data_IF_854616885271
#
_entry.id   IF_854616885271
#
_cell.length_a   1.000
_cell.length_b   1.000
_cell.length_c   1.000
_cell.angle_alpha   90.00
_cell.angle_beta   90.00
_cell.angle_gamma   90.00
#
_symmetry.space_group_name_H-M   'P 1'
#
loop_
_entity.id
_entity.type
_entity.pdbx_description
1 polymer ?
#
# COMPACT_ATOMS: atom_id res chain seq x y z
N UNK A 1 14.55 -23.10 13.87
CA UNK A 1 14.78 -21.87 13.21
C UNK A 1 14.39 -22.11 12.12
N UNK A 2 14.02 -20.90 10.97
CA UNK A 2 13.23 -21.31 9.73
C UNK A 2 15.04 -21.29 9.15
N UNK A 3 15.03 -21.60 8.11
CA UNK A 3 16.40 -21.79 7.20
C UNK A 3 16.51 -20.34 6.87
N UNK A 4 17.95 -19.74 6.67
CA UNK A 4 18.41 -18.35 6.20
C UNK A 4 18.00 -18.04 4.79
N UNK A 5 17.05 -17.84 4.55
CA UNK A 5 17.08 -17.34 3.20
C UNK A 5 17.58 -16.15 3.17
N UNK A 6 18.00 -15.66 1.35
CA UNK A 6 18.12 -14.65 0.61
C UNK A 6 16.86 -13.95 -0.24
N UNK A 7 16.91 -12.48 0.18
CA UNK A 7 15.17 -12.20 -0.17
C UNK A 7 15.95 -11.08 -0.93
N UNK A 8 15.67 -10.76 -2.10
CA UNK A 8 15.52 -9.47 -3.03
C UNK A 8 14.33 -8.88 -2.64
N UNK A 9 13.80 -7.74 -2.45
CA UNK A 9 12.70 -6.89 -2.43
C UNK A 9 12.42 -5.28 -3.25
N UNK A 10 11.51 -5.24 -3.91
CA UNK A 10 11.32 -4.11 -4.66
C UNK A 10 10.84 -3.10 -3.52
N UNK A 11 10.69 -1.79 -4.60
CA UNK A 11 9.79 -0.67 -3.90
C UNK A 11 10.05 0.87 -4.62
N UNK A 12 9.33 1.33 -4.19
CA UNK A 12 9.17 3.42 -4.67
C UNK A 12 9.61 4.47 -3.60
N UNK A 13 10.20 3.84 -1.99
CA UNK A 13 10.65 4.42 -1.07
C UNK A 13 11.30 5.63 -1.36
N UNK A 14 12.78 5.64 -2.57
CA UNK A 14 13.13 6.61 -2.86
C UNK A 14 12.74 7.41 -3.83
N UNK A 15 11.80 6.44 -4.92
CA UNK A 15 11.20 6.90 -6.48
C UNK A 15 10.32 8.28 -5.86
N UNK A 16 9.17 7.91 -5.38
CA UNK A 16 8.00 8.87 -4.24
C UNK A 16 8.24 8.94 -2.70
N UNK A 17 9.53 9.82 -2.16
CA UNK A 17 10.15 9.62 -1.05
C UNK A 17 8.84 10.21 0.30
N UNK A 18 7.52 9.74 0.10
CA UNK A 18 6.53 10.43 0.92
C UNK A 18 6.48 8.93 2.15
N UNK A 19 6.37 9.67 3.06
CA UNK A 19 6.22 8.95 4.32
C UNK A 19 5.02 7.40 4.49
N UNK A 20 4.04 8.02 3.72
CA UNK A 20 3.21 6.60 3.74
C UNK A 20 3.56 5.42 2.03
N UNK A 21 3.82 6.00 1.42
CA UNK A 21 4.55 5.29 0.76
C UNK A 21 6.12 4.54 0.98
N UNK A 22 6.81 5.35 2.06
CA UNK A 22 8.17 4.39 2.82
C UNK A 22 7.42 3.35 3.91
N UNK A 23 6.39 3.44 4.06
CA UNK A 23 5.89 2.30 5.50
C UNK A 23 4.93 1.46 4.45
N UNK A 24 4.76 1.76 3.08
CA UNK A 24 4.15 0.37 2.45
C UNK A 24 5.63 -0.28 2.24
N UNK A 25 6.39 -0.09 1.48
CA UNK A 25 7.47 -0.65 1.16
C UNK A 25 8.50 -1.06 2.38
N UNK A 26 8.49 -0.49 3.38
CA UNK A 26 9.72 -0.56 4.50
C UNK A 26 9.59 -2.03 5.21
N UNK A 27 8.15 -2.26 4.88
CA UNK A 27 8.19 -2.95 6.19
C UNK A 27 8.12 -4.32 5.90
N UNK A 28 8.35 -4.73 4.13
CA UNK A 28 8.64 -6.08 3.66
C UNK A 28 9.91 -5.87 4.03
N UNK A 29 11.11 -5.44 3.59
CA UNK A 29 12.58 -5.77 3.92
C UNK A 29 12.88 -5.53 5.70
N UNK A 30 12.53 -5.11 6.30
CA UNK A 30 12.75 -5.01 7.73
C UNK A 30 12.05 -5.99 8.52
N UNK A 31 10.68 -6.49 7.83
CA UNK A 31 10.01 -7.71 9.05
C UNK A 31 10.80 -9.05 8.19
N UNK A 32 11.20 -8.88 6.71
CA UNK A 32 12.04 -10.11 6.56
C UNK A 32 13.17 -10.42 7.65
N UNK A 33 13.85 -9.06 7.55
CA UNK A 33 15.39 -8.76 8.29
C UNK A 33 14.90 -9.47 10.03
N UNK A 34 14.20 -9.33 10.17
CA UNK A 34 13.62 -9.51 11.41
C UNK A 34 13.28 -10.87 12.00
N UNK A 35 12.90 -11.53 10.95
CA UNK A 35 12.58 -13.45 10.70
C UNK A 35 13.96 -13.90 10.46
N UNK A 36 15.36 -13.24 10.40
CA UNK A 36 16.49 -13.78 10.41
C UNK A 36 17.14 -13.66 9.05
N UNK A 37 16.31 -13.43 7.60
CA UNK A 37 16.81 -13.37 6.36
C UNK A 37 17.76 -12.37 5.72
N UNK A 38 18.54 -13.00 5.04
CA UNK A 38 19.24 -12.10 3.97
C UNK A 38 18.86 -11.50 3.24
N UNK A 39 18.60 -9.63 3.48
CA UNK A 39 17.65 -9.14 2.78
C UNK A 39 18.41 -8.38 1.89
N UNK A 40 17.74 -7.71 0.61
CA UNK A 40 18.29 -6.63 -0.17
C UNK A 40 16.86 -5.78 -0.70
N UNK A 41 17.01 -4.40 -0.46
CA UNK A 41 15.52 -3.88 -0.84
C UNK A 41 16.46 -2.91 -2.19
N UNK A 42 15.99 -3.18 -3.20
CA UNK A 42 16.20 -2.72 -4.94
C UNK A 42 14.72 -1.88 -5.28
N UNK A 43 15.33 -0.76 -5.97
CA UNK A 43 14.49 0.77 -6.42
C UNK A 43 15.32 0.49 -8.02
N UNK A 44 14.66 0.10 -9.17
CA UNK A 44 15.26 -0.22 -10.55
C UNK A 44 13.76 -0.04 -11.43
N UNK A 45 12.77 1.55 -10.94
CA UNK A 45 11.48 1.21 -11.78
C UNK A 45 11.79 2.16 -13.06
N UNK A 46 13.16 2.72 -13.84
CA UNK A 46 12.99 3.10 -15.22
C UNK A 46 12.12 4.40 -15.31
N UNK A 47 11.67 4.83 -13.85
CA UNK A 47 10.73 6.07 -14.36
C UNK A 47 11.55 7.18 -13.28
N UNK A 48 10.95 8.60 -13.42
CA UNK A 48 11.36 9.85 -12.84
C UNK A 48 10.86 9.88 -11.46
N UNK A 49 12.08 10.02 -10.58
CA UNK A 49 11.79 10.49 -9.57
C UNK A 49 11.00 11.89 -8.88
N UNK A 50 10.03 11.72 -8.20
CA UNK A 50 8.86 12.55 -7.83
C UNK A 50 9.76 13.41 -6.58
N UNK A 51 9.56 15.28 -6.87
CA UNK A 51 10.61 15.72 -6.16
C UNK A 51 9.04 16.46 -5.20
N UNK A 52 9.02 15.88 -4.29
CA UNK A 52 7.92 16.64 -2.67
C UNK A 52 8.22 18.14 -2.51
N UNK A 53 9.20 18.76 -2.77
CA UNK A 53 9.54 19.68 -2.22
C UNK A 53 9.22 21.10 -3.41
N UNK A 54 9.52 20.25 -5.11
CA UNK A 54 9.01 21.14 -6.23
C UNK A 54 7.76 21.22 -6.76
N UNK A 55 7.30 19.78 -6.41
CA UNK A 55 6.47 19.29 -7.15
C UNK A 55 5.96 18.88 -8.13
N UNK A 56 7.39 18.08 -8.88
CA UNK A 56 7.48 17.61 -9.99
C UNK A 56 8.24 16.62 -10.11
N UNK A 57 8.16 16.14 -11.33
CA UNK A 57 8.88 14.36 -11.46
C UNK A 57 10.59 15.27 -12.04
N UNK A 58 11.52 14.97 -11.58
CA UNK A 58 12.74 15.20 -11.69
C UNK A 58 13.69 13.88 -12.48
N UNK A 59 15.05 13.93 -13.19
CA UNK A 59 15.57 12.60 -13.86
C UNK A 59 16.25 12.58 -12.82
N UNK A 60 17.26 13.34 -12.12
CA UNK A 60 18.45 12.53 -10.89
C UNK A 60 17.92 12.34 -9.76
N UNK A 61 18.42 10.96 -9.55
CA UNK A 61 17.80 10.35 -8.04
C UNK A 61 18.86 10.89 -7.10
N UNK A 62 19.54 11.45 -7.05
CA UNK A 62 20.88 11.87 -5.97
C UNK A 62 20.19 12.16 -4.61
N UNK A 63 19.47 12.99 -4.36
CA UNK A 63 19.03 13.59 -3.10
C UNK A 63 17.97 12.70 -2.79
N UNK A 64 16.87 11.95 -3.58
CA UNK A 64 15.98 10.64 -3.08
C UNK A 64 16.74 9.26 -2.54
N UNK A 65 18.57 9.28 -3.57
CA UNK A 65 19.04 8.00 -2.62
C UNK A 65 19.48 8.35 -1.53
N UNK A 66 19.93 10.01 -0.90
CA UNK A 66 20.70 10.29 0.41
C UNK A 66 19.09 10.13 1.15
N UNK A 67 18.00 10.47 0.63
CA UNK A 67 16.95 10.72 1.81
C UNK A 67 16.31 9.14 2.01
N UNK A 68 16.81 7.95 1.56
CA UNK A 68 16.51 6.79 1.47
C UNK A 68 17.45 6.26 2.67
N UNK A 69 18.88 6.67 2.10
CA UNK A 69 19.93 5.87 3.04
C UNK A 69 19.99 6.09 4.29
N UNK A 70 19.67 7.61 4.51
CA UNK A 70 19.17 8.34 6.07
C UNK A 70 17.97 7.21 6.84
N UNK A 71 16.86 7.07 5.71
CA UNK A 71 15.54 7.04 6.18
C UNK A 71 15.89 5.59 6.57
N UNK A 72 16.67 4.11 5.87
CA UNK A 72 17.00 2.85 6.10
C UNK A 72 17.58 2.83 6.85
N UNK A 73 18.80 3.55 7.30
CA UNK A 73 19.70 3.35 8.66
C UNK A 73 19.14 3.99 10.16
N UNK A 74 17.97 5.09 9.86
CA UNK A 74 17.53 5.06 10.99
C UNK A 74 16.30 3.84 11.31
N UNK A 75 15.94 3.02 10.51
CA UNK A 75 14.28 2.56 10.87
C UNK A 75 15.52 1.12 11.26
N UNK A 76 16.54 1.23 10.44
CA UNK A 76 16.98 -0.04 10.92
C UNK A 76 18.46 -0.60 10.53
N UNK A 77 19.25 -0.28 11.77
CA UNK A 77 21.32 -0.07 11.29
C UNK A 77 21.63 -0.93 10.37
N UNK A 78 20.91 -2.25 10.71
CA UNK A 78 21.69 -3.26 9.47
C UNK A 78 21.23 -3.14 7.58
N UNK A 79 20.22 -2.77 7.50
CA UNK A 79 19.78 -2.37 6.12
C UNK A 79 20.71 -1.10 5.92
N UNK A 80 21.33 -0.28 6.38
CA UNK A 80 21.82 0.30 6.35
C UNK A 80 22.84 0.32 4.36
N UNK A 81 23.31 -0.96 4.45
CA UNK A 81 24.63 -1.22 3.59
C UNK A 81 23.53 -2.65 2.36
N UNK A 82 22.21 -2.64 2.66
CA UNK A 82 21.19 -3.72 2.41
C UNK A 82 20.06 -2.90 0.61
N UNK A 83 20.55 -1.76 0.58
CA UNK A 83 20.25 -1.28 -0.20
C UNK A 83 19.95 -0.96 -2.19
N UNK A 84 19.85 -0.67 -2.77
CA UNK A 84 20.33 -0.34 -3.88
C UNK A 84 19.09 0.27 -4.58
N UNK A 85 19.46 1.69 -5.29
CA UNK A 85 18.27 2.44 -6.69
C UNK A 85 18.94 2.72 -7.33
N UNK A 86 18.32 2.81 -8.67
CA UNK A 86 18.56 3.19 -9.93
C UNK A 86 17.92 4.22 -10.30
N UNK A 87 18.40 5.49 -10.69
CA UNK A 87 17.22 6.18 -11.10
C UNK A 87 17.12 6.26 -12.35
N UNK A 88 16.02 7.09 -13.10
CA UNK A 88 15.79 7.15 -14.44
C UNK A 88 17.17 7.36 -15.70
N UNK A 89 18.09 8.23 -15.11
CA UNK A 89 19.31 8.05 -16.09
C UNK A 89 20.90 7.22 -16.10
N UNK A 90 19.88 6.38 -15.31
CA UNK A 90 20.58 4.40 -14.80
C UNK A 90 22.29 4.85 -14.17
N UNK A 91 21.51 5.93 -13.49
CA UNK A 91 23.13 6.21 -12.15
C UNK A 91 22.33 5.34 -11.02
N UNK A 92 23.79 4.87 -10.58
CA UNK A 92 22.96 3.37 -9.43
C UNK A 92 23.68 4.42 -8.00
N UNK A 93 23.09 3.85 -6.79
CA UNK A 93 23.21 4.30 -5.37
C UNK A 93 23.26 3.05 -4.51
N UNK A 94 23.78 3.45 -3.77
CA UNK A 94 23.70 2.45 -2.60
C UNK A 94 24.74 0.90 -2.83
N UNK A 95 24.58 0.10 -2.85
CA UNK A 95 25.19 -0.94 -3.02
C UNK A 95 25.78 -1.68 -4.68
N UNK A 96 26.89 -1.88 -4.88
CA UNK A 96 27.71 -1.83 -5.98
C UNK A 96 26.90 -2.45 -6.80
N UNK A 97 25.76 -2.38 -8.14
CA UNK A 97 25.62 -3.00 -8.84
C UNK A 97 26.06 -4.70 -9.61
N UNK A 98 27.51 -4.91 -9.62
CA UNK A 98 28.14 -6.44 -9.58
C UNK A 98 27.80 -7.05 -8.20
N UNK A 99 27.42 -6.29 -7.27
CA UNK A 99 26.99 -7.13 -5.87
C UNK A 99 25.35 -7.12 -5.52
N UNK A 100 24.74 -6.76 -6.54
CA UNK A 100 23.21 -7.00 -6.93
C UNK A 100 23.08 -7.96 -7.43
N UNK A 101 23.50 -8.05 -8.30
CA UNK A 101 23.39 -8.89 -9.58
C UNK A 101 23.69 -10.38 -9.18
N UNK A 102 24.73 -10.54 -8.03
CA UNK A 102 25.45 -11.75 -7.32
C UNK A 102 24.37 -11.99 -6.38
N UNK A 103 23.84 -10.86 -5.71
CA UNK A 103 22.63 -11.46 -4.96
C UNK A 103 21.57 -11.70 -5.61
N UNK A 104 20.79 -10.96 -6.49
CA UNK A 104 19.53 -11.79 -7.07
C UNK A 104 19.88 -12.91 -8.06
N UNK A 105 20.54 -13.44 -8.52
CA UNK A 105 21.22 -14.82 -9.15
C UNK A 105 21.45 -15.62 -7.85
N UNK A 106 21.56 -15.56 -6.85
CA UNK A 106 21.53 -16.14 -5.58
C UNK A 106 20.62 -15.99 -4.79
N UNK A 107 19.62 -15.80 -4.96
CA UNK A 107 18.36 -15.40 -4.10
C UNK A 107 17.77 -16.83 -4.19
N UNK A 108 16.77 -17.20 -2.96
CA UNK A 108 16.14 -17.51 -2.75
C UNK A 108 14.58 -17.55 -3.70
N UNK A 109 14.45 -15.91 -3.23
CA UNK A 109 12.99 -15.51 -3.06
C UNK A 109 13.40 -14.09 -3.99
N UNK A 110 13.01 -13.26 -4.87
CA UNK A 110 12.61 -12.14 -5.32
C UNK A 110 11.45 -11.63 -5.14
N UNK A 111 10.79 -11.20 -4.84
CA UNK A 111 9.69 -10.26 -4.49
C UNK A 111 9.60 -9.05 -5.06
N UNK A 112 8.52 -8.98 -6.27
CA UNK A 112 8.64 -7.77 -7.39
C UNK A 112 6.93 -7.28 -6.30
N UNK A 113 7.19 -6.25 -5.79
CA UNK A 113 6.00 -5.48 -5.22
C UNK A 113 5.44 -4.73 -6.41
N UNK A 114 4.06 -4.94 -6.49
CA UNK A 114 2.84 -3.75 -7.14
C UNK A 114 3.82 -3.12 -8.64
N UNK A 115 4.07 -3.84 -9.11
CA UNK A 115 4.92 -3.63 -10.55
C UNK A 115 6.18 -2.93 -10.44
N UNK A 116 6.33 -2.32 -8.91
CA UNK A 116 7.72 -1.31 -8.67
C UNK A 116 8.96 -1.26 -9.27
N UNK A 117 8.98 -2.25 -10.61
CA UNK A 117 10.61 -2.64 -10.84
C UNK A 117 10.10 -2.67 -11.82
N UNK A 118 11.18 -2.69 -12.94
CA UNK A 118 11.89 -2.56 -14.48
C UNK A 118 12.46 -4.46 -14.22
N UNK A 119 11.80 -4.98 -14.51
CA UNK A 119 12.39 -6.50 -14.33
C UNK A 119 13.00 -6.88 -15.67
N UNK A 120 14.34 -6.97 -14.65
CA UNK A 120 16.07 -7.64 -15.87
C UNK A 120 15.65 -8.95 -15.32
N UNK A 121 16.95 -9.52 -16.71
CA UNK A 121 17.42 -10.81 -16.52
C UNK A 121 18.15 -11.66 -14.98
N UNK A 122 18.65 -10.40 -14.48
CA UNK A 122 19.59 -10.82 -13.43
C UNK A 122 18.32 -11.15 -12.29
N UNK A 123 17.30 -9.99 -12.29
CA UNK A 123 16.17 -10.43 -11.21
C UNK A 123 15.20 -11.64 -11.35
N UNK A 124 15.00 -11.95 -12.47
CA UNK A 124 14.34 -13.18 -13.00
C UNK A 124 15.05 -14.26 -12.91
N UNK A 125 16.98 -14.10 -12.55
CA UNK A 125 17.52 -15.29 -12.10
C UNK A 125 17.66 -16.13 -10.99
N UNK A 126 16.37 -15.32 -10.26
CA UNK A 126 15.97 -15.89 -8.46
C UNK A 126 15.64 -17.01 -8.54
N UNK A 127 15.72 -17.72 -7.56
CA UNK A 127 15.20 -19.35 -7.63
C UNK A 127 13.64 -19.16 -7.48
N UNK A 128 13.31 -18.51 -7.18
CA UNK A 128 11.77 -18.32 -6.80
C UNK A 128 11.07 -16.60 -7.32
N UNK A 129 10.53 -16.30 -8.31
CA UNK A 129 10.60 -14.74 -8.46
C UNK A 129 9.10 -14.96 -8.26
N UNK A 130 8.30 -13.75 -7.21
CA UNK A 130 6.81 -13.69 -7.11
C UNK A 130 6.65 -12.08 -7.22
N UNK A 131 5.61 -12.31 -7.45
CA UNK A 131 4.69 -11.00 -7.81
C UNK A 131 3.68 -10.62 -7.08
N UNK A 132 3.63 -9.47 -6.35
CA UNK A 132 2.35 -9.03 -5.15
C UNK A 132 1.92 -7.94 -5.56
N UNK A 133 1.07 -7.91 -5.58
CA UNK A 133 -0.80 -7.25 -6.88
C UNK A 133 -1.20 -6.20 -5.15
N UNK A 134 -0.49 -4.64 -5.00
CA UNK A 134 -1.19 -4.38 -4.08
C UNK A 134 -2.56 -3.12 -4.70
N UNK A 135 -2.50 -3.19 -5.72
CA UNK A 135 -3.88 -2.51 -6.47
C UNK A 135 -4.56 -3.52 -7.59
N UNK A 136 -5.11 -4.61 -6.92
CA UNK A 136 -6.11 -5.30 -7.74
C UNK A 136 -7.29 -4.65 -8.49
N UNK A 137 -7.99 -5.09 -9.57
CA UNK A 137 -8.22 -4.60 -10.50
C UNK A 137 -7.44 -4.12 -11.89
N UNK A 138 -6.38 -3.25 -11.66
CA UNK A 138 -5.41 -2.64 -12.50
C UNK A 138 -4.72 -3.27 -12.64
N UNK A 139 -3.86 -4.35 -11.43
CA UNK A 139 -2.76 -5.37 -12.77
C UNK A 139 -3.76 -6.05 -13.80
N UNK A 140 -5.25 -6.82 -13.21
CA UNK A 140 -5.66 -7.24 -14.07
C UNK A 140 -6.82 -6.93 -15.45
N UNK A 141 -6.55 -5.84 -15.24
CA UNK A 141 -7.91 -5.18 -16.22
C UNK A 141 -7.20 -5.10 -17.95
N UNK A 142 -6.08 -5.53 -18.30
CA UNK A 142 -5.71 -6.24 -19.60
C UNK A 142 -5.87 -7.42 -19.69
N UNK A 143 -6.12 -8.97 -19.25
CA UNK A 143 -6.31 -9.55 -19.04
C UNK A 143 -7.14 -9.99 -20.27
N UNK A 144 -8.59 -9.72 -20.37
CA UNK A 144 -9.32 -9.72 -20.87
C UNK A 144 -8.92 -9.54 -22.63
N UNK A 145 -8.49 -8.55 -22.81
CA UNK A 145 -8.39 -8.20 -24.15
C UNK A 145 -6.86 -8.75 -24.71
N UNK A 146 -5.97 -9.22 -23.42
CA UNK A 146 -4.68 -10.13 -23.73
C UNK A 146 -5.85 -11.24 -24.13
N UNK A 147 -6.32 -12.02 -23.41
CA UNK A 147 -6.93 -13.13 -24.07
C UNK A 147 -7.89 -13.17 -25.54
N UNK A 148 -8.23 -11.94 -25.88
CA UNK A 148 -9.09 -11.83 -26.93
C UNK A 148 -8.23 -11.13 -28.06
N UNK A 149 -7.12 -11.49 -27.89
CA UNK A 149 -6.06 -11.12 -28.81
C UNK A 149 -6.22 -9.53 -29.28
N UNK A 150 -6.66 -8.96 -28.29
CA UNK A 150 -7.21 -7.40 -28.58
C UNK A 150 -5.87 -6.35 -28.12
N UNK A 151 -5.65 -6.44 -26.76
CA UNK A 151 -4.36 -6.09 -26.08
C UNK A 151 -3.13 -5.02 -26.79
N UNK A 152 -3.40 -3.99 -26.41
CA UNK A 152 -2.17 -3.17 -27.11
C UNK A 152 -0.90 -3.51 -26.65
N UNK A 153 0.38 -2.98 -27.38
CA UNK A 153 1.57 -3.36 -27.49
C UNK A 153 1.94 -3.47 -25.95
N UNK A 154 1.52 -2.38 -25.28
CA UNK A 154 2.14 -1.93 -23.89
C UNK A 154 1.55 -2.80 -22.61
N UNK A 155 -0.03 -3.40 -22.76
CA UNK A 155 -0.68 -4.09 -22.19
C UNK A 155 -0.10 -5.69 -22.28
N UNK A 156 0.09 -6.05 -23.77
CA UNK A 156 0.91 -6.56 -23.97
C UNK A 156 2.41 -7.59 -23.42
N UNK A 157 3.33 -6.38 -23.46
CA UNK A 157 4.49 -6.47 -22.56
C UNK A 157 4.24 -6.94 -21.12
N UNK A 158 3.55 -5.85 -20.58
CA UNK A 158 2.94 -6.07 -19.45
C UNK A 158 2.54 -7.82 -18.83
N UNK A 159 1.93 -7.88 -19.64
CA UNK A 159 1.20 -9.69 -19.09
C UNK A 159 2.50 -10.28 -19.25
N UNK A 160 3.30 -10.81 -20.53
CA UNK A 160 4.51 -11.14 -20.88
C UNK A 160 5.60 -11.29 -19.72
N UNK A 161 6.05 -9.94 -18.69
CA UNK A 161 6.39 -9.76 -18.08
C UNK A 161 5.80 -10.36 -17.32
N UNK A 162 4.67 -10.30 -16.88
CA UNK A 162 4.00 -11.18 -15.06
C UNK A 162 4.18 -12.65 -15.34
N UNK A 163 3.77 -13.15 -16.68
CA UNK A 163 3.91 -14.77 -17.20
C UNK A 163 5.36 -15.62 -16.67
N UNK A 164 6.48 -14.29 -16.63
CA UNK A 164 7.60 -14.94 -16.10
C UNK A 164 7.78 -14.91 -14.72
N UNK A 165 6.77 -14.95 -13.86
CA UNK A 165 6.74 -15.17 -12.37
C UNK A 165 6.92 -16.08 -11.91
N UNK A 166 7.06 -16.81 -10.87
CA UNK A 166 6.84 -18.81 -10.18
C UNK A 166 5.33 -18.51 -9.14
N UNK A 167 5.06 -17.26 -8.47
CA UNK A 167 4.06 -16.96 -7.55
C UNK A 167 3.08 -15.51 -8.21
N UNK A 168 2.32 -15.70 -7.64
CA UNK A 168 1.26 -14.29 -7.67
C UNK A 168 0.53 -14.15 -6.46
N UNK A 169 0.80 -13.13 -5.83
CA UNK A 169 -0.31 -12.89 -4.26
C UNK A 169 -0.56 -11.42 -4.77
N UNK A 170 -2.15 -11.34 -4.02
CA UNK A 170 -2.79 -10.12 -4.27
C UNK A 170 -3.50 -9.65 -2.72
N UNK A 171 -4.21 -8.49 -2.62
CA UNK A 171 -4.22 -7.99 -1.81
C UNK A 171 -5.81 -7.96 -1.91
N UNK A 172 -6.62 -8.07 -3.12
CA UNK A 172 -7.75 -8.57 -3.24
C UNK A 172 -8.02 -10.31 -2.93
N UNK A 173 -8.26 -10.47 -1.43
CA UNK A 173 -8.55 -11.34 -1.24
C UNK A 173 -9.86 -12.47 -1.87
N UNK A 174 -10.67 -11.48 -2.51
CA UNK A 174 -11.85 -12.01 -3.36
C UNK A 174 -11.78 -12.50 -4.71
N UNK A 175 -10.19 -11.95 -5.26
CA UNK A 175 -10.01 -12.45 -6.49
C UNK A 175 -10.49 -13.87 -6.66
N UNK A 176 -11.26 -14.23 -7.75
CA UNK A 176 -11.55 -15.67 -8.28
C UNK A 176 -12.91 -15.87 -7.91
N UNK A 177 -13.18 -15.50 -6.57
CA UNK A 177 -14.86 -15.69 -6.16
C UNK A 177 -16.24 -15.01 -7.00
N UNK A 178 -17.15 -16.01 -6.99
CA UNK A 178 -18.09 -15.74 -7.80
C UNK A 178 -19.09 -14.01 -8.03
N UNK A 179 -18.70 -13.12 -6.43
CA UNK A 179 -19.29 -11.88 -6.61
C UNK A 179 -18.00 -11.08 -6.93
N UNK A 180 -16.55 -11.25 -7.05
CA UNK A 180 -15.73 -10.40 -7.21
C UNK A 180 -15.43 -10.20 -9.20
N UNK A 181 -15.80 -9.23 -9.40
CA UNK A 181 -15.50 -9.06 -10.67
C UNK A 181 -13.88 -8.56 -11.22
N UNK A 182 -13.24 -8.77 -10.62
CA UNK A 182 -12.19 -8.64 -11.50
C UNK A 182 -11.40 -9.96 -12.11
N UNK A 183 -10.89 -9.57 -13.51
CA UNK A 183 -10.70 -11.00 -13.92
C UNK A 183 -9.49 -11.57 -12.89
N UNK A 184 -9.82 -12.68 -12.76
CA UNK A 184 -8.87 -13.97 -12.16
C UNK A 184 -8.20 -14.85 -13.45
N UNK A 185 -8.16 -15.03 -14.45
CA UNK A 185 -7.90 -15.61 -15.79
C UNK A 185 -6.12 -15.04 -15.26
N UNK A 186 -5.43 -16.21 -16.67
CA UNK A 186 -4.12 -16.28 -16.55
C UNK A 186 -2.73 -16.51 -15.49
N UNK A 187 -3.27 -16.13 -13.96
CA UNK A 187 -2.70 -16.30 -13.20
C UNK A 187 -3.50 -16.92 -11.54
N UNK A 188 -2.48 -17.75 -10.94
CA UNK A 188 -3.37 -18.57 -9.72
C UNK A 188 -2.72 -17.70 -8.65
N UNK A 189 -3.87 -16.84 -8.46
CA UNK A 189 -3.38 -15.62 -7.50
C UNK A 189 -3.87 -15.90 -6.16
N UNK A 190 -2.73 -15.96 -4.78
CA UNK A 190 -3.18 -16.33 -3.77
C UNK A 190 -3.03 -14.84 -3.00
N UNK A 191 -4.56 -14.73 -2.07
CA UNK A 191 -4.52 -13.85 -1.32
C UNK A 191 -3.53 -13.48 0.21
N UNK A 192 -2.83 -12.39 0.04
CA UNK A 192 -2.14 -11.86 1.17
C UNK A 192 -2.45 -10.47 1.28
N UNK A 193 -1.69 -9.94 2.56
CA UNK A 193 -1.85 -8.70 3.16
C UNK A 193 -0.39 -7.62 3.52
N UNK A 194 -0.80 -6.74 3.70
CA UNK A 194 0.56 -5.60 4.12
C UNK A 194 1.04 -5.85 5.66
N UNK A 195 1.86 -6.76 5.12
CA UNK A 195 2.91 -6.92 6.49
C UNK A 195 3.16 -5.65 7.03
N UNK A 196 2.68 -5.43 8.50
CA UNK A 196 3.17 -4.57 9.41
C UNK A 196 4.16 -4.81 10.62
N UNK A 197 5.34 -4.36 10.76
CA UNK A 197 6.15 -4.28 11.98
C UNK A 197 5.42 -3.51 13.22
N UNK A 198 4.92 -4.28 13.84
CA UNK A 198 3.70 -3.83 15.38
C UNK A 198 4.86 -2.79 16.10
N UNK A 199 5.87 -3.20 16.34
CA UNK A 199 6.56 -3.05 17.48
C UNK A 199 6.91 -0.98 16.49
N UNK A 200 6.91 -0.94 15.85
CA UNK A 200 7.57 0.31 15.53
C UNK A 200 6.25 1.42 15.30
N UNK A 201 4.71 0.60 15.45
CA UNK A 201 3.81 1.80 15.38
C UNK A 201 3.62 1.31 16.77
N UNK A 202 3.57 0.09 18.06
CA UNK A 202 3.30 0.41 18.86
C UNK A 202 4.51 1.41 19.80
N UNK A 203 5.55 2.09 19.73
CA UNK A 203 6.26 3.19 20.70
C UNK A 203 5.65 4.80 19.71
N UNK A 204 4.95 4.75 18.67
CA UNK A 204 4.17 5.54 18.26
C UNK A 204 3.08 5.86 19.14
N UNK A 205 2.47 5.05 19.01
CA UNK A 205 0.92 5.28 20.20
C UNK A 205 1.01 6.44 20.66
N UNK A 206 -0.52 6.81 20.51
CA UNK A 206 -0.63 8.62 21.56
C UNK A 206 -2.37 7.83 22.70
N UNK A 207 -1.88 7.93 23.89
CA UNK A 207 -3.03 7.64 24.54
C UNK A 207 -4.35 8.70 23.62
N UNK A 208 -6.07 7.67 24.16
CA UNK A 208 -6.72 8.14 23.26
C UNK A 208 -6.97 9.84 24.26
N UNK A 209 -7.08 9.80 25.25
CA UNK A 209 -7.19 11.66 25.82
C UNK A 209 -6.32 12.33 24.91
N UNK A 210 -4.97 12.13 24.48
CA UNK A 210 -4.25 13.09 23.84
C UNK A 210 -4.22 13.06 22.35
N UNK A 211 -5.42 12.45 21.80
CA UNK A 211 -5.72 12.07 20.16
C UNK A 211 -6.41 13.51 20.00
N UNK A 212 -5.95 14.04 18.68
CA UNK A 212 -6.93 15.17 18.75
C UNK A 212 -8.81 14.49 17.91
N UNK A 213 -9.60 15.07 18.33
CA UNK A 213 -10.75 14.58 17.83
C UNK A 213 -11.77 14.66 16.84
N UNK A 214 -10.99 13.88 15.35
CA UNK A 214 -11.03 14.10 14.37
C UNK A 214 -10.71 12.99 13.72
N UNK A 215 -11.89 12.46 12.60
CA UNK A 215 -11.05 11.28 11.56
C UNK A 215 -9.92 12.00 10.63
N UNK A 216 -8.85 11.22 10.12
CA UNK A 216 -7.97 11.91 9.24
C UNK A 216 -7.95 10.68 8.27
N UNK A 217 -7.56 11.23 7.03
CA UNK A 217 -7.35 10.14 5.84
C UNK A 217 -6.19 11.05 4.83
N UNK A 218 -4.97 10.47 4.50
CA UNK A 218 -4.35 10.74 3.18
C UNK A 218 -4.69 10.45 1.83
N UNK A 219 -5.09 11.28 0.84
CA UNK A 219 -5.40 10.53 -0.40
C UNK A 219 -5.12 11.34 -1.38
N UNK A 220 -4.89 10.96 -2.97
CA UNK A 220 -4.55 11.97 -4.02
C UNK A 220 -6.01 11.74 -4.75
N UNK A 221 -6.34 13.33 -5.37
CA UNK A 221 -7.44 13.68 -5.69
C UNK A 221 -7.39 13.38 -7.78
N UNK A 222 -7.63 11.92 -7.53
CA UNK A 222 -7.30 11.94 -9.33
C UNK A 222 -8.55 13.12 -10.43
N UNK A 223 -7.79 13.24 -11.21
CA UNK A 223 -8.40 13.81 -12.24
C UNK A 223 -9.36 12.84 -12.66
N UNK A 224 -11.16 13.16 -12.95
CA UNK A 224 -12.26 12.48 -13.17
C UNK A 224 -11.82 12.48 -15.30
N UNK A 225 -10.86 11.46 -15.66
CA UNK A 225 -10.55 11.69 -16.94
C UNK A 225 -10.10 10.37 -17.11
N UNK A 226 -10.10 9.37 -17.04
CA UNK A 226 -9.32 7.93 -17.17
C UNK A 226 -10.18 6.98 -16.32
N UNK A 227 -11.49 6.44 -16.98
CA UNK A 227 -12.20 5.38 -16.08
C UNK A 227 -11.18 4.28 -16.38
N UNK A 228 -11.23 3.38 -16.18
CA UNK A 228 -10.39 1.83 -16.13
C UNK A 228 -11.72 1.23 -16.32
N UNK A 229 -11.60 0.54 -17.77
CA UNK A 229 -13.10 -0.35 -18.55
C UNK A 229 -12.03 -1.56 -18.30
N UNK A 230 -12.88 -2.37 -17.87
CA UNK A 230 -13.12 -3.90 -17.75
C UNK A 230 -14.37 -4.47 -17.88
N UNK A 231 -14.33 -5.57 -19.32
CA UNK A 231 -15.43 -6.32 -19.61
C UNK A 231 -16.83 -5.16 -20.16
N UNK A 232 -16.13 -4.11 -20.52
CA UNK A 232 -17.55 -3.14 -20.69
C UNK A 232 -18.05 -2.17 -19.42
N UNK A 233 -17.54 -2.70 -18.22
CA UNK A 233 -17.50 -1.81 -16.98
C UNK A 233 -16.59 -0.29 -16.84
N UNK A 234 -17.08 0.30 -16.67
CA UNK A 234 -16.72 1.73 -16.65
C UNK A 234 -16.22 1.76 -14.67
N UNK A 235 -14.93 1.57 -14.47
CA UNK A 235 -14.37 1.63 -13.20
C UNK A 235 -13.60 2.95 -12.54
N UNK A 236 -14.32 3.64 -11.86
CA UNK A 236 -13.98 5.26 -11.47
C UNK A 236 -12.62 5.25 -10.32
N UNK A 237 -12.25 6.21 -10.33
CA UNK A 237 -11.36 6.87 -9.40
C UNK A 237 -11.30 6.92 -8.03
N UNK A 238 -10.97 7.08 -6.88
CA UNK A 238 -11.20 7.07 -5.58
C UNK A 238 -11.98 8.88 -5.83
N UNK A 239 -11.77 9.74 -6.17
CA UNK A 239 -12.54 11.17 -6.28
C UNK A 239 -14.21 10.80 -6.71
N UNK A 240 -14.61 9.82 -7.41
CA UNK A 240 -15.84 9.42 -7.56
C UNK A 240 -16.44 8.69 -6.13
N UNK A 241 -15.72 7.80 -5.57
CA UNK A 241 -16.33 7.27 -4.22
C UNK A 241 -16.35 8.72 -2.96
N UNK A 242 -15.93 9.50 -3.55
CA UNK A 242 -15.63 10.71 -2.08
C UNK A 242 -16.71 11.77 -2.77
N UNK A 243 -16.86 11.74 -3.87
CA UNK A 243 -17.73 12.63 -4.20
C UNK A 243 -19.26 12.24 -3.68
N UNK A 244 -19.69 10.97 -3.50
CA UNK A 244 -20.69 10.37 -3.23
C UNK A 244 -20.89 10.38 -1.07
N UNK A 245 -19.77 10.66 -0.54
CA UNK A 245 -20.09 11.46 0.54
C UNK A 245 -19.33 13.06 1.07
N UNK A 246 -19.69 13.54 0.04
CA UNK A 246 -19.67 14.96 0.49
C UNK A 246 -20.22 15.83 1.43
N UNK A 247 -21.39 15.48 1.83
CA UNK A 247 -22.54 15.67 3.19
C UNK A 247 -22.33 15.04 4.11
N UNK A 248 -21.38 14.13 4.48
CA UNK A 248 -20.90 13.42 5.27
C UNK A 248 -20.56 14.51 6.58
N UNK A 249 -19.61 15.33 6.49
CA UNK A 249 -19.46 16.24 7.80
C UNK A 249 -20.65 16.77 8.72
N UNK A 250 -21.68 17.03 7.68
CA UNK A 250 -22.79 17.53 8.04
C UNK A 250 -23.65 16.38 9.15
N UNK A 251 -23.32 15.45 8.66
CA UNK A 251 -24.05 14.06 9.52
C UNK A 251 -23.28 13.09 10.66
N UNK A 252 -22.04 13.55 10.85
CA UNK A 252 -20.82 13.07 11.44
C UNK A 252 -21.14 13.50 12.96
N UNK A 253 -20.73 12.45 14.24
CA UNK A 253 -20.07 13.00 15.32
C UNK A 253 -19.44 13.78 15.47
N UNK A 254 -18.22 13.52 14.75
CA UNK A 254 -16.88 13.75 14.82
C UNK A 254 -16.11 14.82 13.52
N UNK A 255 -15.65 15.67 13.53
CA UNK A 255 -15.06 16.50 12.28
C UNK A 255 -14.59 15.60 11.23
N UNK A 256 -14.31 15.59 10.54
CA UNK A 256 -13.42 14.98 8.86
C UNK A 256 -12.31 15.50 8.46
N UNK A 257 -11.58 15.10 8.52
CA UNK A 257 -9.88 15.77 8.09
C UNK A 257 -9.38 14.89 6.72
N UNK A 258 -9.03 15.56 5.69
CA UNK A 258 -8.55 15.05 4.53
C UNK A 258 -7.33 15.88 4.17
N UNK A 259 -5.95 15.12 3.93
CA UNK A 259 -4.74 15.47 3.58
C UNK A 259 -4.92 15.13 2.00
N UNK A 260 -5.34 15.93 1.13
CA UNK A 260 -5.74 15.70 -0.27
C UNK A 260 -4.65 16.56 -0.95
N UNK A 261 -3.62 15.45 -1.91
CA UNK A 261 -2.69 15.66 -2.99
C UNK A 261 -3.70 15.82 -4.63
N UNK A 262 -3.11 16.75 -5.89
CA UNK A 262 -3.79 16.83 -6.85
C UNK A 262 -4.64 17.95 -6.98
N UNK A 263 -5.58 18.00 -7.87
CA UNK A 263 -6.59 18.98 -8.39
C UNK A 263 -7.58 18.91 -7.43
N UNK A 264 -8.02 18.80 -6.07
CA UNK A 264 -9.23 18.84 -5.63
C UNK A 264 -9.85 20.08 -4.98
N UNK A 265 -11.25 19.93 -5.24
CA UNK A 265 -12.33 20.85 -5.19
C UNK A 265 -12.01 21.62 -3.84
N UNK A 266 -11.20 22.10 -3.38
CA UNK A 266 -10.78 22.93 -2.01
C UNK A 266 -12.05 23.74 -1.37
N UNK A 267 -12.12 24.24 -2.06
CA UNK A 267 -13.64 25.40 -2.01
C UNK A 267 -14.87 24.95 -1.95
N UNK A 268 -15.27 24.15 -2.42
CA UNK A 268 -16.37 23.43 -2.39
C UNK A 268 -16.69 22.30 -1.19
N UNK A 269 -15.48 21.39 -0.85
CA UNK A 269 -15.18 20.71 0.55
C UNK A 269 -14.85 21.42 1.79
N UNK A 270 -14.76 22.69 2.10
CA UNK A 270 -14.43 23.52 2.52
C UNK A 270 -16.18 23.52 3.16
N UNK A 271 -16.68 24.33 2.01
CA UNK A 271 -18.00 24.88 2.10
C UNK A 271 -19.19 23.92 2.80
N UNK A 272 -19.05 22.20 2.56
CA UNK A 272 -19.67 21.14 3.37
C UNK A 272 -18.87 21.19 4.47
N UNK A 273 -18.11 21.38 5.12
CA UNK A 273 -17.52 21.02 6.05
C UNK A 273 -16.57 20.04 6.42
N UNK A 274 -15.86 19.85 5.47
CA UNK A 274 -14.79 19.65 5.57
C UNK A 274 -13.36 20.29 5.92
N UNK A 275 -12.73 19.44 6.72
CA UNK A 275 -11.05 20.40 7.02
C UNK A 275 -10.22 19.80 5.86
N UNK A 276 -9.29 20.70 5.55
CA UNK A 276 -8.56 20.43 4.55
C UNK A 276 -6.68 20.52 5.45
N UNK A 277 -6.06 19.98 5.39
CA UNK A 277 -4.43 19.99 5.48
C UNK A 277 -3.84 19.85 4.32
N UNK A 278 -2.55 20.06 4.55
CA UNK A 278 -1.38 19.87 3.25
C UNK A 278 -0.95 18.84 3.68
N UNK A 279 -1.06 17.96 2.17
CA UNK A 279 -0.83 16.57 2.16
C UNK A 279 1.13 16.62 2.27
N UNK A 280 1.56 17.25 1.83
CA UNK A 280 3.05 17.84 1.53
C UNK A 280 3.15 17.75 3.04
N UNK A 281 2.50 18.89 3.88
CA UNK A 281 3.32 19.03 5.49
C UNK A 281 3.20 17.79 6.39
N UNK A 282 2.07 16.54 5.77
CA UNK A 282 1.74 15.26 6.67
C UNK A 282 2.36 13.99 6.24
N UNK A 283 2.98 14.20 4.96
CA UNK A 283 3.84 13.22 4.48
C UNK A 283 5.14 12.87 4.20
N UNK A 284 5.59 14.27 4.28
CA UNK A 284 6.97 15.03 3.97
C UNK A 284 8.24 13.84 4.63
N UNK A 285 7.48 13.28 5.56
CA UNK A 285 9.09 12.33 6.28
C UNK A 285 7.94 10.97 6.60
N UNK A 286 8.53 9.57 7.18
CA UNK A 286 7.67 8.55 7.48
C UNK A 286 7.37 8.73 9.08
N UNK A 287 8.02 9.59 9.97
CA UNK A 287 7.97 9.68 11.28
C UNK A 287 6.70 10.87 11.78
N UNK A 288 6.71 11.83 10.65
CA UNK A 288 5.62 12.82 10.65
C UNK A 288 4.23 12.11 10.81
N UNK A 289 4.54 11.59 9.14
CA UNK A 289 3.35 10.99 8.80
C UNK A 289 2.95 9.83 9.79
N UNK A 290 3.55 8.82 10.10
CA UNK A 290 2.96 8.30 11.10
C UNK A 290 2.57 8.77 12.53
N UNK A 291 3.34 10.07 12.74
CA UNK A 291 2.58 11.06 14.14
C UNK A 291 1.40 11.53 13.65
N UNK A 292 1.31 11.88 12.51
CA UNK A 292 -0.05 12.19 11.64
C UNK A 292 -0.91 11.20 12.24
N UNK A 293 -1.18 9.89 11.55
CA UNK A 293 -1.83 9.25 12.30
C UNK A 293 -2.05 8.64 13.57
N UNK A 294 -1.24 8.65 14.42
CA UNK A 294 -1.48 8.15 15.36
C UNK A 294 -2.12 9.75 16.49
N UNK A 295 -2.09 10.65 15.85
CA UNK A 295 -3.00 12.13 16.60
C UNK A 295 -4.52 12.25 16.04
N UNK A 296 -4.46 11.05 15.58
CA UNK A 296 -6.63 11.21 15.08
C UNK A 296 -7.10 10.54 16.05
N UNK A 297 -8.63 10.77 16.16
CA UNK A 297 -9.25 9.56 17.08
C UNK A 297 -9.64 8.66 16.43
N UNK A 298 -9.52 8.89 14.76
CA UNK A 298 -9.99 7.60 13.70
C UNK A 298 -9.52 7.70 12.70
N UNK A 299 -9.33 6.56 11.80
CA UNK A 299 -9.17 7.04 10.73
C UNK A 299 -11.17 6.93 9.67
N UNK A 300 -11.12 7.69 8.92
CA UNK A 300 -12.27 7.36 7.82
C UNK A 300 -11.62 7.83 6.06
N UNK A 301 -11.93 6.58 5.37
CA UNK A 301 -11.42 6.80 4.15
C UNK A 301 -12.33 6.11 3.44
N UNK A 302 -12.90 6.18 2.01
CA UNK A 302 -13.03 5.46 1.00
C UNK A 302 -12.48 4.54 -0.15
N UNK A 303 -12.14 3.83 -0.46
CA UNK A 303 -11.58 2.91 -1.55
C UNK A 303 -11.70 3.78 -2.99
N UNK A 304 -11.06 3.06 -3.94
CA UNK A 304 -11.35 3.29 -5.09
C UNK A 304 -12.70 2.75 -5.89
N UNK A 305 -13.27 3.30 -6.41
CA UNK A 305 -14.06 2.48 -7.09
C UNK A 305 -14.14 1.43 -7.49
N UNK A 306 -13.15 1.24 -8.02
CA UNK A 306 -12.56 -0.26 -8.68
C UNK A 306 -12.76 -1.61 -7.69
N UNK A 307 -12.40 -1.28 -6.36
CA UNK A 307 -12.28 -1.81 -5.07
C UNK A 307 -13.39 -2.48 -4.84
N UNK A 308 -14.35 -1.09 -4.75
CA UNK A 308 -15.73 -1.16 -3.87
C UNK A 308 -16.41 -2.09 -5.41
N UNK A 309 -16.67 -1.43 -6.21
CA UNK A 309 -17.41 -2.19 -7.17
C UNK A 309 -17.30 -3.48 -8.15
N UNK A 310 -16.26 -4.08 -7.78
CA UNK A 310 -15.77 -5.40 -7.71
C UNK A 310 -15.90 -6.22 -6.49
N UNK A 311 -15.85 -5.79 -5.64
CA UNK A 311 -15.89 -6.44 -3.93
C UNK A 311 -14.72 -6.87 -3.95
N UNK A 312 -13.60 -6.57 -4.10
CA UNK A 312 -12.41 -6.70 -4.25
C UNK A 312 -11.57 -7.92 -3.43
N UNK A 313 -12.04 -7.22 -2.10
CA UNK A 313 -11.41 -7.87 -0.59
C UNK A 313 -10.25 -7.04 -0.08
N UNK A 314 -10.14 -6.18 -1.43
CA UNK A 314 -9.24 -5.07 -0.76
C UNK A 314 -8.69 -4.55 0.74
N UNK A 315 -8.56 -4.53 1.24
CA UNK A 315 -7.60 -3.69 3.08
C UNK A 315 -6.68 -2.59 2.38
N UNK A 316 -6.57 -1.65 3.41
CA UNK A 316 -5.40 -0.53 2.91
C UNK A 316 -4.51 -0.74 3.71
N UNK A 317 -3.01 -0.41 3.14
CA UNK A 317 -1.96 -0.42 3.46
C UNK A 317 -2.01 0.81 4.57
N UNK A 318 -2.35 1.87 4.53
CA UNK A 318 -2.42 2.99 5.39
C UNK A 318 -3.85 2.86 6.72
N UNK A 319 -4.74 2.07 6.66
CA UNK A 319 -5.62 1.31 7.51
C UNK A 319 -4.72 0.28 8.48
N UNK A 320 -4.53 -0.47 8.04
CA UNK A 320 -3.11 -1.40 8.48
C UNK A 320 -2.23 -0.30 9.74
N UNK A 321 -1.66 0.20 8.99
CA UNK A 321 -0.90 1.40 10.31
C UNK A 321 -1.63 2.11 11.11
N UNK A 322 -3.02 2.64 10.47
CA UNK A 322 -3.85 3.00 11.63
C UNK A 322 -4.05 2.27 12.88
N UNK A 323 -4.52 0.90 12.23
CA UNK A 323 -4.84 -0.65 13.68
C UNK A 323 -3.38 -0.40 14.22
N UNK A 324 -2.66 -0.31 13.52
CA UNK A 324 -1.31 -0.71 14.44
C UNK A 324 -0.91 0.58 15.68
N UNK A 325 -1.55 1.26 15.18
CA UNK A 325 -1.07 2.69 16.14
C UNK A 325 -1.99 2.51 17.20
N UNK A 326 -3.40 1.56 17.42
CA UNK A 326 -4.53 1.67 18.02
C UNK A 326 -5.33 2.32 17.50
N UNK A 327 -5.77 3.59 16.52
CA UNK A 327 -6.28 3.95 15.78
C UNK A 327 -7.49 3.12 15.18
N UNK A 328 -8.74 3.61 15.66
CA UNK A 328 -9.75 2.55 14.99
C UNK A 328 -10.21 3.45 13.69
N UNK A 329 -10.55 2.60 12.92
CA UNK A 329 -11.15 2.94 11.44
C UNK A 329 -12.26 2.78 11.25
N UNK A 330 -12.90 3.16 9.83
CA UNK A 330 -14.41 3.68 9.51
C UNK A 330 -14.10 3.86 8.11
N UNK A 331 -13.50 2.70 7.51
CA UNK A 331 -13.47 2.46 5.97
C UNK A 331 -14.66 2.01 4.68
N UNK A 332 -14.38 1.70 3.54
CA UNK A 332 -15.93 1.63 2.79
C UNK A 332 -15.56 0.33 2.52
N UNK A 333 -16.81 -0.42 2.44
CA UNK A 333 -16.72 -1.86 2.16
C UNK A 333 -16.25 -1.87 0.85
N UNK A 334 -15.00 -3.07 0.88
CA UNK A 334 -14.54 -3.69 -0.72
C UNK A 334 -14.81 -5.71 -0.08
N UNK A 335 -15.85 -5.82 0.36
CA UNK A 335 -16.03 -7.53 1.05
C UNK A 335 -14.73 -7.78 1.80
N UNK A 336 -13.40 -6.72 2.40
CA UNK A 336 -12.21 -7.55 3.16
C UNK A 336 -13.12 -8.37 4.20
N UNK A 337 -12.47 -9.43 4.23
CA UNK A 337 -12.91 -10.48 5.44
C UNK A 337 -11.85 -10.30 6.80
N UNK A 338 -12.17 -9.47 7.16
CA UNK A 338 -12.07 -8.21 8.72
C UNK A 338 -13.06 -8.36 9.52
N UNK A 339 -13.08 -8.42 11.38
CA UNK A 339 -13.92 -8.80 11.56
C UNK A 339 -14.47 -6.80 11.86
N UNK A 340 -15.83 -6.42 11.84
CA UNK A 340 -16.48 -5.50 11.74
C UNK A 340 -17.17 -5.18 13.17
N UNK A 341 -17.18 -3.67 13.79
CA UNK A 341 -18.35 -3.30 14.48
C UNK A 341 -17.65 -3.36 15.81
N UNK A 342 -16.05 -3.33 16.03
CA UNK A 342 -15.24 -2.79 16.96
C UNK A 342 -13.88 -2.85 16.56
N UNK A 343 -13.08 -1.53 16.58
CA UNK A 343 -11.84 -1.30 15.81
C UNK A 343 -11.94 -0.81 14.67
N UNK A 344 -12.66 -1.80 13.80
CA UNK A 344 -13.03 -1.64 12.50
C UNK A 344 -14.18 -1.48 12.25
N UNK A 345 -14.78 -0.48 11.29
CA UNK A 345 -16.20 -0.47 10.44
C UNK A 345 -15.58 -0.47 9.07
N UNK A 346 -16.91 -1.28 8.27
CA UNK A 346 -17.12 -1.19 7.48
C UNK A 346 -18.53 -0.14 6.91
N UNK A 347 -18.87 0.42 5.90
CA UNK A 347 -19.31 0.93 5.48
C UNK A 347 -19.74 1.07 4.01
N UNK A 348 -21.16 0.90 3.13
CA UNK A 348 -21.08 1.29 1.95
C UNK A 348 -22.05 2.54 1.57
N UNK A 349 -22.79 3.19 2.42
CA UNK A 349 -23.80 4.26 2.35
C UNK A 349 -23.10 5.26 3.25
N UNK A 350 -23.68 6.60 2.96
CA UNK A 350 -23.04 7.80 4.49
C UNK A 350 -24.12 8.00 5.55
N UNK A 351 -25.19 6.88 5.32
CA UNK A 351 -26.04 6.86 6.83
C UNK A 351 -24.87 5.42 7.15
N UNK A 352 -24.43 4.60 7.28
CA UNK A 352 -23.47 3.48 7.86
C UNK A 352 -22.40 4.38 8.10
N UNK A 353 -21.83 5.02 7.05
CA UNK A 353 -20.53 6.06 8.07
C UNK A 353 -20.93 6.52 8.97
N UNK A 354 -21.97 7.46 9.18
CA UNK A 354 -22.18 8.29 10.17
C UNK A 354 -22.40 7.70 11.27
N UNK A 355 -23.11 6.66 11.15
CA UNK A 355 -23.70 5.17 12.51
C UNK A 355 -22.29 4.86 12.88
N UNK A 356 -21.61 4.58 12.34
CA UNK A 356 -20.11 3.64 12.65
C UNK A 356 -19.00 5.08 13.35
N UNK A 357 -19.30 6.63 12.94
CA UNK A 357 -18.56 7.01 13.28
C UNK A 357 -19.82 7.53 14.77
N UNK A 358 -20.28 7.72 15.02
CA UNK A 358 -21.22 7.60 16.13
C UNK A 358 -21.05 6.39 17.09
N UNK A 359 -20.75 5.13 16.84
CA UNK A 359 -20.40 4.33 17.77
C UNK A 359 -18.84 4.38 18.26
N UNK A 360 -18.23 5.12 17.17
CA UNK A 360 -16.73 5.05 17.77
C UNK A 360 -16.69 5.99 18.50
N UNK A 361 -17.25 7.54 18.26
CA UNK A 361 -16.85 8.23 19.35
C UNK A 361 -17.57 7.49 20.93
N UNK A 362 -18.86 6.53 20.95
CA UNK A 362 -19.36 6.69 21.56
C UNK A 362 -18.10 5.75 23.14
N UNK A 363 -17.42 5.55 23.05
CA UNK A 363 -16.39 4.25 23.61
C UNK A 363 -14.98 3.94 22.21
N UNK A 364 -14.38 5.18 22.68
CA UNK A 364 -13.11 5.49 21.76
C UNK A 364 -11.97 4.53 22.18
N UNK A 365 -11.75 4.35 23.69
CA UNK A 365 -10.95 3.74 24.03
C UNK A 365 -11.04 1.90 24.30
N UNK A 366 -12.80 1.31 24.24
CA UNK A 366 -12.67 0.05 23.54
C UNK A 366 -12.16 0.01 22.23
N UNK A 367 -12.51 0.81 21.24
CA UNK A 367 -12.05 0.44 19.80
C UNK A 367 -10.84 0.73 19.46
N UNK A 368 -10.15 1.62 20.40
CA UNK A 368 -8.71 1.70 20.40
C UNK A 368 -7.51 0.60 20.49
N UNK A 369 -8.01 -0.44 22.26
CA UNK A 369 -7.89 -1.61 22.12
C UNK A 369 -8.04 -2.50 20.71
N UNK A 370 -9.49 -2.78 20.11
CA UNK A 370 -9.68 -3.72 19.62
C UNK A 370 -8.60 -3.39 18.20
N UNK A 371 -8.49 -2.03 17.58
CA UNK A 371 -7.37 -1.98 16.99
C UNK A 371 -6.32 -2.82 16.55
N UNK A 372 -5.72 -2.79 18.03
CA UNK A 372 -4.52 -2.55 18.57
C UNK A 372 -4.63 -4.44 18.15
N UNK A 373 -5.71 -5.18 18.64
CA UNK A 373 -6.18 -6.95 17.98
C UNK A 373 -5.77 -7.30 16.76
N UNK A 374 -7.02 -6.31 16.18
CA UNK A 374 -7.44 -6.69 14.66
C UNK A 374 -5.46 -7.00 13.97
N UNK A 375 -4.94 -5.17 14.39
CA UNK A 375 -3.84 -5.38 13.98
C UNK A 375 -2.53 -6.42 13.98
N UNK A 376 -2.44 -7.07 14.82
CA UNK A 376 -2.14 -7.81 15.81
C UNK A 376 -2.17 -9.41 15.06
N UNK A 377 -3.63 -9.84 14.90
CA UNK A 377 -4.13 -10.56 14.21
C UNK A 377 -4.25 -11.20 12.87
N UNK A 378 -4.36 -9.90 11.78
CA UNK A 378 -4.78 -9.73 10.83
C UNK A 378 -3.34 -9.39 10.06
N UNK A 379 -2.41 -8.30 10.57
CA UNK A 379 -1.38 -7.37 9.84
C UNK A 379 0.10 -7.79 10.55
N UNK A 380 -0.07 -8.15 11.07
CA UNK A 380 1.82 -8.72 11.65
C UNK A 380 2.48 -9.25 10.78
N UNK A 381 3.98 -8.25 10.71
CA UNK A 381 4.69 -8.99 9.52
C UNK A 381 5.23 -10.13 9.55
N UNK A 382 5.88 -10.14 11.45
CA UNK A 382 6.31 -12.09 11.27
C UNK A 382 5.24 -13.43 10.47
N UNK A 383 3.97 -12.81 10.69
CA UNK A 383 2.84 -13.97 10.33
C UNK A 383 2.37 -13.60 8.69
N UNK A 384 2.47 -12.89 8.25
CA UNK A 384 2.35 -12.39 6.92
C UNK A 384 3.05 -13.01 5.90
N UNK A 385 4.48 -12.47 6.38
CA UNK A 385 5.96 -12.71 5.75
C UNK A 385 6.36 -14.23 5.44
N UNK A 386 6.32 -14.97 6.90
CA UNK A 386 6.00 -16.41 6.70
C UNK A 386 5.02 -17.22 5.89
N UNK A 387 3.77 -16.67 5.89
CA UNK A 387 3.05 -17.72 5.17
C UNK A 387 3.30 -16.90 3.22
N UNK A 388 3.64 -15.69 3.44
CA UNK A 388 3.64 -15.29 1.54
C UNK A 388 4.78 -16.36 1.61
N UNK A 389 6.14 -16.57 2.49
CA UNK A 389 7.18 -17.09 1.75
C UNK A 389 6.82 -18.47 1.47
N UNK A 390 6.14 -19.26 2.93
CA UNK A 390 5.69 -20.63 2.73
C UNK A 390 5.29 -20.88 1.32
N UNK A 391 4.11 -19.87 0.70
CA UNK A 391 3.32 -20.13 -0.43
C UNK A 391 4.28 -20.33 -1.72
N UNK A 392 5.18 -19.27 -1.58
CA UNK A 392 6.29 -18.51 -2.76
C UNK A 392 6.87 -20.61 -2.78
N UNK A 393 7.79 -20.51 -2.26
CA UNK A 393 8.84 -21.60 -2.30
C UNK A 393 7.92 -22.94 -1.98
N UNK A 394 6.59 -23.41 -1.94
CA UNK A 394 5.80 -24.40 -2.30
C UNK A 394 5.57 -24.22 -3.71
N UNK A 395 5.20 -23.38 -4.53
CA UNK A 395 4.80 -23.27 -5.66
C UNK A 395 6.05 -23.43 -6.54
N UNK A 396 7.42 -23.61 -5.83
CA UNK A 396 8.66 -23.61 -7.18
C UNK A 396 9.02 -24.92 -6.80
N UNK A 397 8.33 -26.26 -6.30
CA UNK A 397 8.99 -27.55 -6.45
C UNK A 397 8.40 -28.34 -6.94
#
# INVERSE_FOLDING_TARGET
MAERLRVAVTGLAATYPYGGVFWDYMQYPLGLRRLGHDVLYVEDPEIWCYDPVTHTFVEHGGRHADLLARRIAALDPDLKDRWFFRDATGRTYGREWGEVVRFCRGADLFLHLSASCWMREEYFAARTVAFVDSDPMYTQASVPDYLAGTADELDRARIEMLRRHDAFFTFGENVGAPDCRIPAALFDWTPTRQPVVLDLFRDARIPVAGRRPVLTTVASWEPSKRELVVDGVAYGGKSLELERFLDLPARSALPLELALSGEAPVERLRERGWRLTDPGAVSCDPGVYRSYLASSLGEWSVAKNAYVESRSGWFSCRTACYLALGVPAVVQDTGFPIPTGEGLFAFATPDEAAAAIEELASDPERHAAAAVELAAEYFGSDRVLNELIEAALRNSG
#
